data_IF_735054253343
#
_entry.id   IF_735054253343
#
_cell.length_a   1.000
_cell.length_b   1.000
_cell.length_c   1.000
_cell.angle_alpha   90.00
_cell.angle_beta   90.00
_cell.angle_gamma   90.00
#
_symmetry.space_group_name_H-M   'P 1'
#
loop_
_entity.id
_entity.type
_entity.pdbx_description
1 polymer ?
#
# COMPACT_ATOMS: atom_id res chain seq x y z
N UNK A 1 -16.79 25.43 -23.11
CA UNK A 1 -15.67 24.28 -22.89
C UNK A 1 -15.37 23.18 -23.31
N UNK A 2 -14.14 22.68 -24.01
CA UNK A 2 -14.17 21.59 -24.65
C UNK A 2 -13.93 20.42 -24.20
N UNK A 3 -15.33 19.52 -24.14
CA UNK A 3 -14.82 18.17 -23.09
C UNK A 3 -13.97 17.76 -23.87
N UNK A 4 -13.04 17.48 -22.64
CA UNK A 4 -11.81 16.59 -23.25
C UNK A 4 -11.85 15.12 -22.91
N UNK A 5 -12.54 14.48 -24.26
CA UNK A 5 -12.97 12.98 -24.38
C UNK A 5 -12.22 12.18 -23.47
N UNK A 6 -12.14 11.47 -22.43
CA UNK A 6 -11.32 10.88 -22.16
C UNK A 6 -10.87 9.30 -23.27
N UNK A 7 -9.81 9.09 -24.05
CA UNK A 7 -10.20 7.78 -24.95
C UNK A 7 -10.81 6.73 -24.69
N UNK A 8 -11.59 6.32 -25.03
CA UNK A 8 -12.00 5.39 -25.28
C UNK A 8 -13.15 4.19 -23.95
N UNK A 9 -14.64 5.23 -24.08
CA UNK A 9 -15.56 5.37 -23.14
C UNK A 9 -16.00 3.86 -23.04
N UNK A 10 -15.47 2.86 -24.33
CA UNK A 10 -15.85 1.63 -24.67
C UNK A 10 -15.16 0.20 -23.64
N UNK A 11 -14.38 0.89 -23.14
CA UNK A 11 -13.23 0.05 -22.30
C UNK A 11 -13.73 -0.07 -20.93
N UNK A 12 -14.33 -1.50 -20.48
CA UNK A 12 -14.72 -1.59 -18.89
C UNK A 12 -13.74 -1.04 -18.00
N UNK A 13 -14.64 -0.70 -16.96
CA UNK A 13 -13.58 0.00 -15.90
C UNK A 13 -12.82 -0.53 -15.27
N UNK A 14 -11.71 -0.99 -14.46
CA UNK A 14 -11.32 -1.25 -14.02
C UNK A 14 -11.98 -2.00 -12.72
N UNK A 15 -12.37 -1.16 -11.79
CA UNK A 15 -13.62 -1.17 -10.74
C UNK A 15 -14.48 -1.89 -11.36
N UNK A 16 -15.45 -2.19 -12.07
CA UNK A 16 -16.13 -2.75 -12.43
C UNK A 16 -15.74 -4.14 -12.76
N UNK A 17 -14.86 -4.33 -14.06
CA UNK A 17 -13.94 -6.30 -13.44
C UNK A 17 -13.42 -6.75 -12.40
N UNK A 18 -12.54 -5.96 -11.23
CA UNK A 18 -12.67 -6.42 -10.08
C UNK A 18 -13.76 -6.94 -9.52
N UNK A 19 -14.99 -5.83 -9.47
CA UNK A 19 -16.62 -6.05 -9.18
C UNK A 19 -17.12 -7.37 -9.18
N UNK A 20 -17.03 -7.89 -10.42
CA UNK A 20 -17.60 -9.00 -11.31
C UNK A 20 -16.37 -10.13 -10.53
N UNK A 21 -15.59 -10.09 -9.93
CA UNK A 21 -14.60 -11.38 -9.44
C UNK A 21 -14.73 -11.12 -8.05
N UNK A 22 -15.39 -10.27 -7.27
CA UNK A 22 -15.43 -10.18 -5.53
C UNK A 22 -13.85 -9.39 -5.25
N UNK A 23 -13.29 -8.53 -6.19
CA UNK A 23 -12.38 -7.85 -6.23
C UNK A 23 -12.39 -6.39 -5.84
N UNK A 24 -12.09 -5.10 -4.65
CA UNK A 24 -12.29 -4.01 -4.89
C UNK A 24 -10.67 -3.49 -5.65
N UNK A 25 -11.07 -2.99 -6.29
CA UNK A 25 -10.16 -1.92 -7.15
C UNK A 25 -9.81 -0.37 -6.84
N UNK A 26 -8.83 0.20 -6.40
CA UNK A 26 -8.80 1.44 -5.96
C UNK A 26 -7.02 1.89 -6.53
N UNK A 27 -6.89 3.13 -5.67
CA UNK A 27 -5.53 3.81 -5.83
C UNK A 27 -5.45 4.86 -4.69
N UNK A 28 -3.86 5.10 -4.69
CA UNK A 28 -3.47 6.21 -3.83
C UNK A 28 -4.11 7.48 -4.51
N UNK A 29 -4.32 8.01 -3.74
CA UNK A 29 -4.04 10.00 -3.76
C UNK A 29 -3.97 10.60 -3.14
N UNK A 30 -2.93 12.01 -3.30
CA UNK A 30 -2.55 12.68 -2.47
C UNK A 30 -3.02 14.32 -3.11
N UNK A 31 -2.56 15.02 -2.17
CA UNK A 31 -2.95 16.66 -2.67
C UNK A 31 -2.53 17.36 -3.91
N UNK A 32 -1.00 16.63 -4.02
CA UNK A 32 -1.13 17.34 -5.72
C UNK A 32 -1.36 16.65 -6.73
N UNK A 33 -2.00 15.53 -6.66
CA UNK A 33 -3.17 14.83 -7.68
C UNK A 33 -4.31 15.51 -7.76
N UNK A 34 -4.50 15.94 -6.32
CA UNK A 34 -6.21 16.07 -6.25
C UNK A 34 -5.97 17.42 -6.57
N UNK A 35 -5.69 17.61 -6.72
CA UNK A 35 -5.87 19.39 -7.28
C UNK A 35 -6.00 19.22 -8.75
N UNK A 36 -5.48 18.17 -9.56
CA UNK A 36 -5.76 17.97 -10.81
C UNK A 36 -7.52 17.51 -10.82
N UNK A 37 -8.51 18.09 -11.46
CA UNK A 37 -9.55 17.55 -12.12
C UNK A 37 -9.56 16.37 -12.52
N UNK A 38 -8.97 16.19 -13.76
CA UNK A 38 -8.65 15.29 -15.12
C UNK A 38 -8.03 13.94 -14.14
N UNK A 39 -7.52 14.21 -13.40
CA UNK A 39 -6.56 12.76 -12.11
C UNK A 39 -7.89 12.38 -11.17
N UNK A 40 -8.53 13.41 -10.34
CA UNK A 40 -10.22 13.33 -10.25
C UNK A 40 -10.72 12.05 -10.98
N UNK A 41 -11.31 12.63 -12.21
CA UNK A 41 -12.42 11.92 -12.96
C UNK A 41 -12.22 10.40 -13.19
N UNK A 42 -10.70 10.70 -13.60
CA UNK A 42 -9.98 9.22 -13.78
C UNK A 42 -10.37 8.12 -12.61
N UNK A 43 -10.00 8.72 -11.89
CA UNK A 43 -9.94 7.81 -10.40
C UNK A 43 -10.96 7.58 -9.88
N UNK A 44 -12.49 7.94 -9.82
CA UNK A 44 -13.70 7.93 -9.82
C UNK A 44 -13.95 6.65 -11.05
N UNK A 45 -13.43 6.97 -11.94
CA UNK A 45 -14.12 6.12 -13.22
C UNK A 45 -13.19 4.68 -13.02
N UNK A 46 -11.87 4.54 -12.59
CA UNK A 46 -11.70 3.39 -13.01
C UNK A 46 -11.57 2.25 -11.34
N UNK A 47 -11.76 3.55 -10.10
CA UNK A 47 -11.66 2.70 -8.75
C UNK A 47 -12.57 2.87 -7.80
N UNK A 48 -12.81 1.97 -7.28
CA UNK A 48 -14.04 1.65 -6.36
C UNK A 48 -13.63 2.62 -4.70
N UNK A 49 -12.20 2.33 -4.81
CA UNK A 49 -11.45 2.87 -3.60
C UNK A 49 -10.33 3.84 -3.51
N UNK A 50 -10.39 4.73 -2.33
CA UNK A 50 -9.18 5.60 -2.49
C UNK A 50 -8.53 5.43 -1.29
N UNK A 51 -7.15 5.52 -1.26
CA UNK A 51 -6.16 5.67 0.04
C UNK A 51 -5.41 6.89 -0.15
N UNK A 52 -5.18 7.46 0.80
CA UNK A 52 -4.69 9.17 1.07
C UNK A 52 -2.87 8.62 1.08
N UNK A 53 -2.31 9.25 -0.04
CA UNK A 53 -0.67 8.65 -0.38
C UNK A 53 0.45 9.20 0.80
N UNK A 54 -0.03 10.31 1.81
CA UNK A 54 0.72 11.23 2.86
C UNK A 54 0.15 11.45 4.00
N UNK A 55 -1.32 11.72 3.88
CA UNK A 55 -2.35 12.95 4.76
C UNK A 55 -2.23 12.27 5.51
N UNK A 56 -2.49 10.88 5.66
CA UNK A 56 -2.51 10.35 6.95
C UNK A 56 -1.45 9.98 7.98
N UNK A 57 -0.27 10.10 7.03
CA UNK A 57 0.92 9.34 8.08
C UNK A 57 1.62 10.51 9.18
N UNK A 58 1.64 9.67 10.08
CA UNK A 58 2.04 10.23 11.38
C UNK A 58 2.76 11.86 11.41
N UNK A 59 3.95 11.55 10.57
CA UNK A 59 4.82 12.74 10.64
C UNK A 59 4.11 14.16 9.81
N UNK A 60 2.78 13.93 9.06
CA UNK A 60 2.12 14.90 7.99
C UNK A 60 0.66 15.29 9.17
N UNK A 61 0.42 14.72 10.43
CA UNK A 61 -0.36 14.75 11.08
C UNK A 61 -0.26 15.13 12.47
N UNK A 62 0.54 15.16 12.59
CA UNK A 62 1.46 15.72 14.04
C UNK A 62 3.14 15.60 13.91
N UNK A 63 3.19 16.55 12.94
CA UNK A 63 4.78 17.25 12.81
C UNK A 63 4.80 17.64 14.14
N UNK A 64 4.43 17.69 15.02
CA UNK A 64 5.47 18.17 16.30
C UNK A 64 4.49 17.15 17.10
N UNK A 65 5.28 17.20 18.55
CA UNK A 65 4.19 16.29 19.88
C UNK A 65 3.06 17.80 20.17
N UNK A 66 2.20 17.14 20.04
CA UNK A 66 0.76 17.76 20.88
C UNK A 66 -0.26 18.41 19.68
N UNK A 67 0.56 18.71 18.23
CA UNK A 67 0.15 19.86 17.19
C UNK A 67 -0.47 18.56 16.57
N UNK A 68 -1.93 18.79 16.18
CA UNK A 68 -2.77 17.73 15.33
C UNK A 68 -3.03 18.91 13.46
N UNK A 69 -2.59 18.23 12.17
CA UNK A 69 -2.75 19.07 10.93
C UNK A 69 -3.94 17.36 10.62
N UNK A 70 -5.09 18.25 10.33
CA UNK A 70 -5.67 16.97 9.55
C UNK A 70 -7.01 17.69 8.17
N UNK A 71 -6.47 19.12 8.06
CA UNK A 71 -7.37 19.55 6.75
C UNK A 71 -7.04 18.63 5.10
N UNK A 72 -6.13 18.43 4.93
CA UNK A 72 -5.39 17.63 4.05
C UNK A 72 -6.11 16.39 4.25
N UNK A 73 -6.35 15.31 5.37
CA UNK A 73 -6.73 14.30 5.18
C UNK A 73 -8.11 14.23 5.00
N UNK A 74 -9.32 15.65 5.45
CA UNK A 74 -10.48 15.76 6.09
C UNK A 74 -10.88 15.94 4.13
N UNK A 75 -9.98 16.74 3.75
CA UNK A 75 -10.10 17.37 2.28
C UNK A 75 -10.44 16.67 1.41
N UNK A 76 -9.41 15.09 1.69
CA UNK A 76 -9.50 14.02 0.30
C UNK A 76 -10.49 13.34 1.01
N UNK A 77 -10.45 12.25 1.81
CA UNK A 77 -11.59 11.50 2.44
C UNK A 77 -12.71 12.05 2.74
N UNK A 78 -12.84 13.46 2.89
CA UNK A 78 -14.54 14.20 2.41
C UNK A 78 -14.77 14.07 1.35
N UNK A 79 -13.80 14.49 -0.06
CA UNK A 79 -14.54 14.17 -0.96
C UNK A 79 -14.43 12.83 -1.72
N UNK A 80 -13.83 11.89 -1.19
CA UNK A 80 -13.84 10.71 -1.65
C UNK A 80 -15.26 10.11 -1.07
N UNK A 81 -15.46 10.08 -0.04
CA UNK A 81 -16.98 10.20 0.25
C UNK A 81 -18.06 10.48 -0.56
N UNK A 82 -17.79 12.15 -0.75
CA UNK A 82 -18.82 12.60 -1.95
C UNK A 82 -19.03 11.80 -2.87
N UNK A 83 -17.98 10.97 -3.65
CA UNK A 83 -18.06 10.33 -4.81
C UNK A 83 -18.09 9.37 -4.68
N UNK A 84 -18.82 8.60 -3.70
CA UNK A 84 -19.15 6.99 -3.36
C UNK A 84 -17.86 5.94 -3.01
N UNK A 85 -16.56 6.79 -3.10
CA UNK A 85 -15.47 5.56 -3.15
C UNK A 85 -15.64 5.25 -1.25
N UNK A 86 -15.03 3.89 -1.77
CA UNK A 86 -14.40 3.02 -0.45
C UNK A 86 -12.93 3.92 0.06
N UNK A 87 -12.88 3.91 1.54
CA UNK A 87 -11.30 4.61 1.79
C UNK A 87 -10.56 3.95 2.42
N UNK A 88 -9.51 3.54 2.89
CA UNK A 88 -8.28 3.11 3.01
C UNK A 88 -7.36 3.97 4.01
N UNK A 89 -7.57 3.52 5.40
CA UNK A 89 -6.48 4.62 5.78
C UNK A 89 -4.55 3.84 5.64
N UNK A 90 -4.23 5.16 5.31
CA UNK A 90 -2.82 4.35 5.53
C UNK A 90 -2.04 5.55 5.64
N UNK A 91 -0.83 5.19 6.94
CA UNK A 91 -0.98 4.29 7.70
C UNK A 91 -1.05 4.92 9.30
N UNK A 92 -0.95 4.43 10.16
CA UNK A 92 -1.06 4.35 11.74
C UNK A 92 0.31 5.01 12.03
N UNK A 93 0.99 3.90 12.19
CA UNK A 93 2.52 3.37 12.17
C UNK A 93 3.86 3.39 11.64
N UNK A 94 4.19 4.08 10.99
CA UNK A 94 5.49 4.10 9.73
C UNK A 94 7.00 3.32 10.48
N UNK A 95 7.18 2.36 10.40
CA UNK A 95 8.22 2.17 11.18
C UNK A 95 9.58 2.38 10.83
N UNK A 96 10.35 2.52 9.72
CA UNK A 96 11.70 3.38 9.49
C UNK A 96 11.81 4.71 9.81
N UNK A 97 12.86 4.65 10.51
CA UNK A 97 13.63 5.91 11.46
C UNK A 97 12.69 7.24 10.97
N UNK A 98 13.23 7.03 9.47
CA UNK A 98 13.54 8.33 8.99
C UNK A 98 11.89 8.78 8.34
N UNK A 99 10.68 7.72 8.36
CA UNK A 99 9.32 8.00 8.10
C UNK A 99 8.95 8.23 10.02
N UNK A 100 9.05 8.25 10.74
CA UNK A 100 8.60 8.38 12.12
C UNK A 100 8.93 9.98 12.56
N UNK A 101 7.62 10.62 12.53
CA UNK A 101 8.63 11.99 13.29
C UNK A 101 9.77 12.17 14.00
N UNK A 102 10.26 13.28 13.69
CA UNK A 102 11.62 13.65 14.56
C UNK A 102 11.61 13.51 15.80
N UNK A 103 10.27 14.26 16.14
CA UNK A 103 10.14 14.34 17.53
C UNK A 103 10.08 12.94 18.18
N UNK A 104 9.37 12.04 17.96
CA UNK A 104 9.23 10.39 18.40
C UNK A 104 10.38 9.91 18.29
N UNK A 105 11.52 9.89 17.76
CA UNK A 105 12.95 9.51 17.42
C UNK A 105 13.90 10.12 18.52
N UNK A 106 13.53 11.25 19.49
CA UNK A 106 14.12 12.17 19.93
C UNK A 106 13.68 11.78 21.06
N UNK A 107 12.65 11.72 21.52
CA UNK A 107 11.61 11.48 22.58
C UNK A 107 12.29 10.98 23.91
N UNK A 108 12.18 11.51 25.02
CA UNK A 108 12.63 10.36 26.69
C UNK A 108 12.10 9.99 26.60
N UNK A 109 11.81 8.71 26.80
CA UNK A 109 11.17 7.86 27.60
C UNK A 109 11.09 7.27 28.39
N UNK A 110 12.09 8.24 29.27
CA UNK A 110 12.15 8.14 30.95
C UNK A 110 12.17 7.04 31.31
N UNK A 111 11.81 6.69 32.91
CA UNK A 111 11.98 5.54 33.57
C UNK A 111 11.59 4.43 33.56
N UNK A 112 9.96 4.67 32.91
CA UNK A 112 9.56 3.27 32.35
C UNK A 112 8.80 3.69 30.40
N UNK A 113 10.07 3.14 29.80
CA UNK A 113 9.94 3.17 28.68
C UNK A 113 8.85 2.60 27.83
N UNK A 114 8.07 1.44 28.24
CA UNK A 114 7.37 0.96 28.03
C UNK A 114 6.21 1.68 27.80
N UNK A 115 5.41 1.97 29.28
CA UNK A 115 4.60 2.74 29.56
C UNK A 115 4.50 4.07 28.69
N UNK A 116 5.72 5.17 28.64
CA UNK A 116 5.68 5.98 27.99
C UNK A 116 5.85 5.68 26.39
N UNK A 117 5.99 4.63 25.46
CA UNK A 117 5.79 4.51 24.37
C UNK A 117 4.59 3.81 24.19
N UNK A 118 3.46 3.21 24.98
CA UNK A 118 1.97 3.23 24.79
C UNK A 118 1.41 4.30 24.88
N UNK A 119 1.68 5.40 25.88
CA UNK A 119 1.07 6.42 26.09
C UNK A 119 0.94 7.16 24.79
N UNK A 120 2.51 7.22 23.90
CA UNK A 120 2.68 8.01 22.57
C UNK A 120 1.80 7.39 21.26
N UNK A 121 1.95 6.44 21.18
CA UNK A 121 0.97 5.06 20.35
C UNK A 121 -0.79 5.46 20.82
N UNK A 122 -0.60 5.40 22.16
CA UNK A 122 -2.51 5.58 22.24
C UNK A 122 -2.48 7.12 21.98
N UNK A 123 -2.29 8.60 22.33
CA UNK A 123 -2.38 9.43 21.56
C UNK A 123 -2.22 9.53 19.97
N UNK A 124 -1.40 8.90 19.44
CA UNK A 124 -1.36 8.87 17.66
C UNK A 124 -2.56 7.73 17.29
N UNK A 125 -2.75 6.86 18.09
CA UNK A 125 -4.20 5.85 17.40
C UNK A 125 -5.34 6.46 17.80
N UNK A 126 -5.50 6.71 18.81
CA UNK A 126 -6.74 7.45 19.47
C UNK A 126 -6.94 8.75 18.53
N UNK A 127 -6.30 9.67 18.38
CA UNK A 127 -6.39 11.29 17.44
C UNK A 127 -6.39 10.78 16.19
N UNK A 128 -6.31 9.83 15.11
CA UNK A 128 -6.65 9.35 14.17
C UNK A 128 -7.97 8.53 13.94
N UNK A 129 -8.30 7.75 15.06
CA UNK A 129 -9.54 6.78 15.09
C UNK A 129 -10.66 7.74 15.74
N UNK A 130 -10.68 8.41 16.48
CA UNK A 130 -12.00 9.38 16.93
C UNK A 130 -12.61 10.11 15.80
N UNK A 131 -11.65 10.32 14.54
CA UNK A 131 -11.75 11.26 13.55
C UNK A 131 -12.22 10.16 12.18
N UNK A 132 -11.85 8.90 12.04
CA UNK A 132 -12.18 8.41 10.94
C UNK A 132 -11.96 6.88 11.25
N UNK A 133 -12.51 6.50 12.18
CA UNK A 133 -12.76 5.07 12.05
C UNK A 133 -14.41 4.60 12.00
N UNK A 134 -15.19 5.55 11.60
CA UNK A 134 -16.51 4.71 11.27
C UNK A 134 -16.49 5.25 9.38
N UNK A 135 -15.46 6.15 9.04
CA UNK A 135 -14.72 6.30 7.30
C UNK A 135 -14.34 5.38 6.87
N UNK A 136 -13.90 4.71 7.36
CA UNK A 136 -12.47 3.60 6.72
C UNK A 136 -12.73 2.47 7.04
N UNK A 137 -12.86 1.71 6.31
CA UNK A 137 -13.11 0.15 6.25
C UNK A 137 -12.02 -0.62 6.40
N UNK A 138 -10.65 -0.65 6.16
CA UNK A 138 -9.64 -1.16 5.94
C UNK A 138 -8.30 0.00 6.41
N UNK A 139 -7.83 0.21 7.69
CA UNK A 139 -6.40 0.25 7.93
C UNK A 139 -4.77 -0.52 7.84
N UNK A 140 -4.12 0.23 7.13
CA UNK A 140 -2.51 -0.28 7.55
C UNK A 140 -2.37 0.24 8.70
N UNK A 141 -2.55 -0.67 9.48
CA UNK A 141 -2.31 -0.45 11.78
C UNK A 141 -0.38 0.24 11.53
N UNK A 142 0.25 -0.77 10.99
CA UNK A 142 1.44 -0.63 11.02
C UNK A 142 2.12 -1.11 9.44
N UNK A 143 3.06 -0.46 9.16
CA UNK A 143 3.90 -0.44 8.09
C UNK A 143 5.14 -0.86 8.26
N UNK A 144 5.95 -1.61 7.62
CA UNK A 144 7.18 -1.60 7.35
C UNK A 144 8.30 -1.69 8.41
N UNK A 145 7.51 -3.29 9.44
CA UNK A 145 8.71 -3.22 10.35
C UNK A 145 9.77 -4.11 10.08
N UNK A 146 10.06 -4.08 8.90
CA UNK A 146 11.21 -5.49 8.64
C UNK A 146 12.28 -4.96 7.82
N UNK A 147 13.64 -4.69 8.50
CA UNK A 147 14.70 -4.58 7.67
C UNK A 147 14.92 -5.46 6.46
N UNK A 148 14.77 -4.85 5.41
CA UNK A 148 14.44 -5.91 4.04
C UNK A 148 15.84 -6.50 3.78
N UNK A 149 16.94 -6.52 4.26
CA UNK A 149 18.38 -6.70 3.94
C UNK A 149 18.50 -7.67 5.10
N UNK A 150 18.37 -7.62 6.34
CA UNK A 150 18.79 -8.77 6.95
C UNK A 150 17.37 -9.19 7.87
N UNK A 151 16.16 -9.19 7.11
CA UNK A 151 14.90 -9.77 7.47
C UNK A 151 14.58 -9.77 9.34
N UNK A 152 15.52 -9.28 9.57
CA UNK A 152 15.57 -8.62 11.47
C UNK A 152 13.96 -7.50 11.40
N UNK A 153 13.98 -7.48 12.54
CA UNK A 153 12.58 -6.04 12.91
C UNK A 153 13.53 -4.78 13.07
N UNK A 154 12.90 -3.71 12.62
CA UNK A 154 13.74 -2.43 12.83
C UNK A 154 14.09 -1.84 14.14
N UNK A 155 14.50 -1.41 14.04
CA UNK A 155 15.54 -0.81 15.62
C UNK A 155 14.95 0.55 15.58
N UNK A 156 13.82 1.02 16.22
CA UNK A 156 13.05 2.13 16.42
C UNK A 156 13.01 2.24 17.97
N UNK A 157 13.10 3.77 18.05
CA UNK A 157 12.88 4.30 19.56
C UNK A 157 11.50 3.91 20.16
N UNK A 158 10.90 3.55 19.19
CA UNK A 158 9.55 2.64 20.17
C UNK A 158 10.00 0.90 20.17
N UNK A 159 10.23 0.63 19.30
CA UNK A 159 10.44 -1.22 19.16
C UNK A 159 11.99 -1.40 20.39
N UNK A 160 12.59 -0.15 20.91
CA UNK A 160 14.16 -0.25 22.02
C UNK A 160 13.03 -0.16 23.49
N UNK A 161 12.15 0.76 23.29
CA UNK A 161 11.01 0.95 24.38
C UNK A 161 10.47 -0.01 24.88
N UNK A 162 9.57 -0.80 24.41
CA UNK A 162 9.01 -1.44 24.31
C UNK A 162 9.08 -2.94 23.62
N UNK A 163 10.08 -3.26 22.77
CA UNK A 163 10.07 -4.65 21.79
C UNK A 163 8.89 -4.34 21.30
N UNK A 164 9.27 -4.64 19.52
CA UNK A 164 8.93 -4.82 18.18
C UNK A 164 7.26 -5.42 18.47
N UNK A 165 7.69 -6.58 18.80
CA UNK A 165 6.08 -7.31 18.44
C UNK A 165 5.39 -7.02 19.47
N UNK A 166 5.65 -6.56 20.83
CA UNK A 166 4.98 -5.89 21.81
C UNK A 166 3.79 -4.30 21.52
N UNK A 167 4.63 -3.50 20.75
CA UNK A 167 4.63 -2.18 20.00
C UNK A 167 3.29 -2.96 19.10
N UNK A 168 3.75 -3.53 17.96
CA UNK A 168 2.84 -3.96 17.45
C UNK A 168 1.47 -4.64 17.73
N UNK A 169 1.34 -5.60 18.51
CA UNK A 169 0.61 -6.11 19.33
C UNK A 169 -0.19 -4.97 20.04
N UNK A 170 0.04 -3.98 20.60
CA UNK A 170 -0.21 -2.86 21.17
C UNK A 170 -1.11 -2.01 20.36
N UNK A 171 -0.61 -1.54 18.91
CA UNK A 171 -1.23 -0.83 18.04
C UNK A 171 -2.30 -1.84 17.50
N UNK A 172 -2.73 -3.03 16.94
CA UNK A 172 -3.66 -3.78 16.57
C UNK A 172 -5.07 -3.67 17.63
N UNK A 173 -4.52 -4.20 18.67
CA UNK A 173 -5.37 -4.22 19.74
C UNK A 173 -6.53 -2.94 20.44
N UNK A 174 -5.61 -1.58 20.23
CA UNK A 174 -6.47 -0.47 20.12
C UNK A 174 -7.03 -0.11 19.00
N UNK A 175 -6.38 -0.32 17.66
CA UNK A 175 -7.05 -0.08 16.86
C UNK A 175 -8.16 -1.16 16.43
N UNK A 176 -8.43 -1.62 16.91
CA UNK A 176 -9.85 -3.09 17.24
C UNK A 176 -10.47 -2.35 18.32
N UNK A 177 -10.95 -1.82 18.69
CA UNK A 177 -11.42 -1.43 20.20
C UNK A 177 -11.87 -0.13 19.71
N UNK A 178 -11.19 0.77 18.92
CA UNK A 178 -11.89 1.71 18.36
C UNK A 178 -12.58 1.70 16.78
N UNK A 179 -12.49 0.85 16.21
CA UNK A 179 -12.91 0.44 14.35
C UNK A 179 -13.45 -1.41 14.64
N UNK A 180 -13.83 -1.65 15.53
CA UNK A 180 -14.31 -3.36 15.52
C UNK A 180 -14.83 -3.85 14.04
N UNK A 181 -15.18 -2.91 13.12
CA UNK A 181 -15.40 -3.30 11.64
C UNK A 181 -14.45 -3.27 10.75
N UNK A 182 -13.69 -2.76 11.18
CA UNK A 182 -12.49 -2.13 10.02
C UNK A 182 -11.49 -3.60 10.01
N UNK A 183 -11.22 -3.93 8.52
CA UNK A 183 -10.23 -4.88 8.15
C UNK A 183 -8.87 -3.82 9.03
N UNK A 184 -7.49 -4.74 9.58
CA UNK A 184 -6.59 -4.38 10.14
C UNK A 184 -5.19 -5.24 9.79
N UNK A 185 -4.25 -4.68 9.51
CA UNK A 185 -3.93 -4.89 7.93
C UNK A 185 -1.92 -4.31 8.64
N UNK A 186 -1.08 -4.91 8.49
CA UNK A 186 -0.08 -5.38 8.29
C UNK A 186 0.61 -4.79 6.98
N UNK A 187 0.98 -3.80 6.95
CA UNK A 187 1.79 -3.43 5.36
C UNK A 187 3.22 -3.59 5.18
N UNK A 188 3.32 -4.36 4.29
CA UNK A 188 5.34 -3.94 4.09
C UNK A 188 5.65 -4.45 2.33
N UNK A 189 7.00 -4.55 1.97
CA UNK A 189 6.96 -4.08 0.53
C UNK A 189 8.02 -5.28 0.09
N UNK A 190 7.78 -6.45 0.96
CA UNK A 190 9.29 -7.70 0.29
C UNK A 190 8.28 -8.18 -1.13
N UNK A 191 9.38 -7.93 -1.88
CA UNK A 191 9.64 -8.21 -3.00
C UNK A 191 9.61 -10.21 -3.46
N UNK A 192 9.17 -10.60 -4.63
CA UNK A 192 8.90 -12.06 -5.04
C UNK A 192 9.83 -12.59 -5.44
N UNK A 193 11.29 -11.39 -5.75
CA UNK A 193 12.36 -12.37 -6.53
C UNK A 193 13.22 -13.11 -5.18
N UNK A 194 14.02 -13.75 -4.97
CA UNK A 194 15.12 -13.65 -4.35
C UNK A 194 15.82 -13.37 -3.51
N UNK A 195 16.38 -11.99 -3.92
CA UNK A 195 17.06 -11.29 -3.42
C UNK A 195 16.13 -10.68 -1.89
N UNK A 196 14.57 -11.01 -1.80
CA UNK A 196 13.91 -10.54 -0.75
C UNK A 196 13.53 -11.68 0.10
N UNK A 197 13.94 -12.92 -0.02
CA UNK A 197 13.79 -14.13 0.79
C UNK A 197 13.80 -13.76 2.11
N UNK A 198 15.12 -12.96 2.53
CA UNK A 198 15.29 -12.72 4.11
C UNK A 198 13.99 -11.78 4.95
N UNK A 199 13.72 -11.02 3.71
CA UNK A 199 12.49 -9.71 4.53
C UNK A 199 11.07 -10.59 3.99
N UNK A 200 11.49 -11.18 3.31
CA UNK A 200 9.47 -12.57 3.63
C UNK A 200 9.72 -13.23 4.70
N UNK A 201 10.77 -13.74 5.12
CA UNK A 201 10.96 -14.44 6.10
C UNK A 201 11.07 -13.97 7.30
N UNK A 202 11.15 -12.57 7.34
CA UNK A 202 10.84 -11.49 8.62
C UNK A 202 9.53 -10.95 8.94
N UNK A 203 8.92 -11.19 7.56
CA UNK A 203 7.25 -11.07 8.10
C UNK A 203 6.45 -11.70 8.05
N UNK A 204 6.94 -13.60 7.51
CA UNK A 204 6.45 -14.49 8.50
C UNK A 204 6.60 -14.74 9.74
N UNK A 205 7.70 -14.65 10.50
CA UNK A 205 8.12 -14.42 11.75
C UNK A 205 7.09 -13.61 12.92
N UNK A 206 7.10 -12.37 12.08
CA UNK A 206 6.28 -11.24 12.28
C UNK A 206 4.80 -11.58 13.03
N UNK A 207 4.29 -12.12 11.84
CA UNK A 207 2.90 -12.17 11.69
C UNK A 207 2.98 -13.38 12.30
N UNK A 208 3.46 -14.73 12.88
CA UNK A 208 3.50 -15.99 13.43
C UNK A 208 3.17 -15.56 15.55
N UNK A 209 4.77 -14.57 15.20
CA UNK A 209 4.61 -14.47 16.71
C UNK A 209 3.36 -13.11 17.06
N UNK A 210 2.88 -12.63 16.26
CA UNK A 210 1.17 -11.74 16.55
C UNK A 210 0.17 -12.62 16.13
N UNK A 211 0.05 -13.65 15.85
CA UNK A 211 -0.91 -15.07 15.42
C UNK A 211 -0.84 -15.62 17.14
N UNK A 212 0.32 -15.82 17.72
CA UNK A 212 0.61 -16.48 18.38
C UNK A 212 0.09 -15.57 19.96
N UNK A 213 0.21 -14.61 19.87
CA UNK A 213 -0.50 -13.42 20.84
C UNK A 213 -1.77 -13.84 20.88
N UNK A 214 -2.52 -13.75 19.55
CA UNK A 214 -3.83 -13.66 19.78
C UNK A 214 -3.97 -12.40 19.31
N UNK A 215 -3.09 -11.20 18.61
CA UNK A 215 -3.25 -10.57 18.07
C UNK A 215 -4.43 -10.27 17.22
N UNK A 216 -5.23 -9.06 17.18
CA UNK A 216 -6.29 -8.80 16.37
C UNK A 216 -5.97 -8.53 14.48
N UNK A 217 -5.09 -9.24 14.06
CA UNK A 217 -4.83 -9.15 12.64
C UNK A 217 -5.58 -9.62 11.67
N UNK A 218 -6.04 -8.96 10.67
CA UNK A 218 -7.24 -9.53 9.85
C UNK A 218 -6.10 -9.86 8.14
N UNK A 219 -5.15 -8.89 7.60
CA UNK A 219 -4.24 -9.25 7.10
C UNK A 219 -3.04 -8.57 6.59
N UNK A 220 -2.73 -9.28 5.45
CA UNK A 220 -0.94 -9.15 5.22
C UNK A 220 -1.58 -8.02 3.86
N UNK A 221 -0.86 -7.05 3.78
CA UNK A 221 -0.78 -5.93 2.98
C UNK A 221 0.13 -5.98 2.18
N UNK A 222 0.90 -6.30 0.76
CA UNK A 222 1.77 -6.38 -0.10
C UNK A 222 1.68 -5.34 -0.96
N UNK A 223 2.73 -4.08 -0.63
CA UNK A 223 2.68 -3.00 -1.36
C UNK A 223 2.84 -3.07 -2.83
N UNK A 224 3.84 -3.67 -3.40
CA UNK A 224 3.64 -4.27 -4.60
C UNK A 224 4.43 -3.78 -6.11
N UNK A 225 5.59 -2.68 -5.39
CA UNK A 225 6.02 -2.43 -6.06
C UNK A 225 7.15 -3.35 -6.52
N UNK A 226 6.46 -3.52 -7.93
CA UNK A 226 7.27 -4.70 -8.41
C UNK A 226 8.36 -3.98 -9.64
N UNK A 227 9.44 -4.97 -10.19
CA UNK A 227 10.57 -4.64 -11.38
C UNK A 227 11.05 -5.67 -11.87
N UNK A 228 11.90 -5.14 -12.86
CA UNK A 228 12.56 -6.14 -13.65
C UNK A 228 13.71 -6.89 -13.27
N UNK A 229 14.11 -6.79 -11.88
CA UNK A 229 15.08 -7.35 -10.94
C UNK A 229 14.97 -9.17 -10.55
N UNK A 230 14.04 -10.27 -11.42
CA UNK A 230 12.91 -11.07 -10.70
C UNK A 230 13.66 -12.42 -11.86
N UNK A 231 14.71 -13.86 -11.04
CA UNK A 231 15.22 -14.37 -11.74
C UNK A 231 13.76 -15.53 -11.75
N UNK A 232 14.49 -16.40 -12.89
CA UNK A 232 13.16 -17.46 -13.07
C UNK A 232 12.61 -18.36 -12.14
N UNK A 233 12.46 -18.44 -10.80
CA UNK A 233 11.99 -19.47 -9.58
C UNK A 233 11.13 -18.26 -8.67
N UNK A 234 10.85 -17.31 -9.17
CA UNK A 234 10.13 -16.11 -8.32
C UNK A 234 8.72 -16.27 -7.99
N UNK A 235 7.75 -17.15 -8.85
CA UNK A 235 6.85 -17.36 -8.68
C UNK A 235 6.78 -18.67 -7.91
N UNK A 236 7.34 -19.70 -8.00
CA UNK A 236 7.22 -21.07 -7.20
C UNK A 236 7.36 -20.21 -5.78
N UNK A 237 8.58 -19.34 -5.35
CA UNK A 237 8.94 -18.96 -3.90
C UNK A 237 7.77 -18.11 -3.56
N UNK A 238 7.09 -16.92 -4.13
CA UNK A 238 6.15 -16.18 -3.86
C UNK A 238 4.91 -17.13 -3.43
N UNK A 239 4.93 -17.95 -4.00
CA UNK A 239 3.43 -18.73 -4.02
C UNK A 239 3.62 -19.44 -2.85
N UNK A 240 4.84 -20.01 -2.42
CA UNK A 240 5.07 -20.86 -1.12
C UNK A 240 4.64 -19.62 0.29
N UNK A 241 5.62 -18.50 -0.07
CA UNK A 241 5.29 -17.32 0.73
C UNK A 241 3.45 -16.72 0.96
N UNK A 242 2.68 -16.70 0.03
CA UNK A 242 1.31 -16.49 0.12
C UNK A 242 0.76 -17.75 0.66
N UNK A 243 1.07 -19.19 0.20
CA UNK A 243 0.38 -20.18 0.85
C UNK A 243 0.59 -20.45 2.71
N UNK A 244 1.87 -19.63 3.04
CA UNK A 244 2.34 -19.64 4.50
C UNK A 244 1.23 -18.65 4.96
N UNK A 245 1.17 -17.24 4.58
CA UNK A 245 0.36 -16.50 4.96
C UNK A 245 -1.24 -16.42 5.05
N UNK A 246 -1.58 -17.34 3.78
CA UNK A 246 -2.81 -17.81 3.74
C UNK A 246 -3.25 -18.96 4.80
N UNK A 247 -2.42 -19.69 4.90
CA UNK A 247 -2.28 -21.01 6.38
C UNK A 247 -2.65 -19.98 7.61
N UNK A 248 -2.52 -19.21 7.67
CA UNK A 248 -2.59 -18.55 9.06
C UNK A 248 -3.97 -18.15 8.83
N UNK A 249 -4.32 -18.25 8.11
CA UNK A 249 -5.93 -17.49 7.97
C UNK A 249 -5.92 -15.84 8.17
N UNK A 250 -5.00 -15.78 6.98
CA UNK A 250 -4.96 -13.79 7.11
C UNK A 250 -5.56 -13.65 5.24
N UNK A 251 -6.08 -12.44 5.41
CA UNK A 251 -6.91 -12.05 4.08
C UNK A 251 -5.09 -11.11 3.36
N UNK A 252 -5.27 -11.22 1.95
CA UNK A 252 -3.97 -10.76 1.18
C UNK A 252 -4.57 -9.35 0.44
N UNK A 253 -4.01 -8.32 0.15
CA UNK A 253 -4.21 -6.97 -0.75
C UNK A 253 -3.18 -6.72 -0.95
N UNK A 254 -3.41 -6.73 -2.52
CA UNK A 254 -2.26 -5.60 -3.21
C UNK A 254 -2.50 -3.84 -3.11
N UNK A 255 -1.77 -3.24 -1.98
CA UNK A 255 -2.23 -2.03 -1.92
C UNK A 255 -1.33 -0.82 -2.28
N UNK A 256 -0.50 -1.22 -3.42
CA UNK A 256 0.67 -0.09 -3.70
C UNK A 256 1.05 -0.34 -4.95
N UNK A 257 0.64 -1.33 -6.21
CA UNK A 257 1.07 -1.71 -7.03
C UNK A 257 1.36 -0.36 -8.09
N UNK A 258 3.05 -0.91 -8.28
CA UNK A 258 3.49 -0.11 -9.58
C UNK A 258 4.34 -1.21 -10.34
N UNK A 259 5.05 -0.67 -11.74
CA UNK A 259 6.07 -1.51 -12.06
C UNK A 259 7.12 -0.16 -12.53
N UNK A 260 8.70 -0.67 -11.70
CA UNK A 260 9.87 -0.18 -12.09
C UNK A 260 10.25 -0.75 -13.34
N UNK A 261 10.42 -0.27 -14.50
CA UNK A 261 11.15 0.00 -16.06
C UNK A 261 12.38 0.29 -16.19
N UNK A 262 13.29 0.31 -14.80
CA UNK A 262 14.76 0.90 -15.12
C UNK A 262 15.81 -0.21 -15.77
N UNK A 263 15.25 -1.05 -15.54
CA UNK A 263 16.01 -2.38 -16.30
C UNK A 263 16.06 -2.48 -18.15
N UNK A 264 14.28 -2.08 -18.48
CA UNK A 264 13.92 -2.21 -19.73
C UNK A 264 15.08 -1.53 -20.72
N UNK A 265 14.88 -2.01 -21.81
CA UNK A 265 15.51 -1.25 -22.80
C UNK A 265 14.81 0.13 -23.09
N UNK A 266 15.65 0.98 -23.42
CA UNK A 266 15.10 2.64 -23.77
C UNK A 266 14.05 2.75 -25.10
N UNK A 267 13.89 1.79 -25.55
CA UNK A 267 12.39 1.73 -26.90
C UNK A 267 11.45 1.37 -26.05
N UNK A 268 9.95 2.51 -26.36
CA UNK A 268 8.93 2.67 -25.82
C UNK A 268 8.12 1.20 -26.02
N UNK A 269 8.30 0.47 -27.19
CA UNK A 269 7.27 -0.27 -27.07
C UNK A 269 7.97 -1.47 -26.54
N UNK A 270 9.40 -1.95 -26.91
CA UNK A 270 9.97 -2.47 -26.18
C UNK A 270 9.70 -2.50 -24.33
N UNK A 271 9.41 -1.36 -23.93
CA UNK A 271 9.13 -1.07 -22.37
C UNK A 271 7.78 -1.29 -22.13
N UNK A 272 6.93 -0.77 -22.88
CA UNK A 272 5.52 -1.35 -22.54
C UNK A 272 5.12 -2.36 -22.81
N UNK A 273 6.13 -3.46 -23.37
CA UNK A 273 5.51 -4.97 -23.47
C UNK A 273 6.40 -5.63 -22.51
N UNK A 274 7.65 -5.19 -21.83
CA UNK A 274 8.23 -5.56 -20.62
C UNK A 274 6.93 -5.24 -19.48
N UNK A 275 6.99 -4.58 -19.11
CA UNK A 275 5.99 -3.95 -17.95
C UNK A 275 4.81 -4.72 -18.67
N UNK A 276 4.05 -4.81 -19.11
CA UNK A 276 3.12 -5.54 -19.09
C UNK A 276 3.46 -7.53 -19.48
N UNK A 277 3.88 -7.85 -19.54
CA UNK A 277 4.62 -9.14 -19.21
C UNK A 277 4.90 -9.49 -17.52
N UNK A 278 5.64 -8.30 -17.01
CA UNK A 278 5.43 -8.28 -15.53
C UNK A 278 4.43 -7.95 -14.66
N UNK A 279 3.38 -7.23 -15.25
CA UNK A 279 2.15 -6.86 -14.42
C UNK A 279 1.25 -8.21 -14.86
N UNK A 280 1.28 -9.24 -15.45
CA UNK A 280 0.70 -10.65 -15.95
C UNK A 280 1.34 -11.72 -15.06
N UNK A 281 2.89 -11.99 -15.54
CA UNK A 281 3.60 -12.43 -14.50
C UNK A 281 3.21 -13.15 -12.58
N UNK A 282 3.21 -11.40 -12.09
CA UNK A 282 2.95 -11.08 -11.49
C UNK A 282 1.64 -11.31 -10.38
N UNK A 283 0.45 -10.64 -11.54
CA UNK A 283 -0.43 -10.47 -10.72
C UNK A 283 -1.57 -11.95 -11.12
N UNK A 284 -1.18 -12.74 -12.16
CA UNK A 284 -1.64 -14.09 -12.56
C UNK A 284 -1.44 -15.11 -11.22
N UNK A 285 -0.35 -14.87 -10.62
CA UNK A 285 -0.29 -15.79 -9.00
C UNK A 285 -0.89 -15.64 -8.39
N UNK A 286 -0.58 -13.73 -8.19
CA UNK A 286 -1.06 -13.24 -6.61
C UNK A 286 -2.74 -12.95 -6.98
N UNK A 287 -3.45 -12.71 -7.87
CA UNK A 287 -4.71 -12.68 -7.95
C UNK A 287 -5.28 -14.30 -8.09
N UNK A 288 -4.85 -15.30 -8.31
CA UNK A 288 -5.22 -16.86 -8.04
C UNK A 288 -5.74 -17.30 -6.24
N UNK A 289 -5.04 -16.39 -5.59
CA UNK A 289 -5.27 -16.09 -4.30
C UNK A 289 -7.06 -15.52 -3.73
N UNK A 290 -7.87 -16.82 -3.46
CA UNK A 290 -9.41 -16.27 -3.22
C UNK A 290 -9.37 -15.30 -2.08
N UNK A 291 -8.67 -15.24 -1.47
CA UNK A 291 -8.19 -14.62 -0.12
C UNK A 291 -7.91 -13.17 0.16
N UNK A 292 -7.39 -12.53 -1.17
CA UNK A 292 -7.16 -11.36 -1.67
C UNK A 292 -8.51 -10.24 -2.20
N UNK A 293 -8.52 -9.63 -1.45
CA UNK A 293 -9.52 -9.41 -1.08
C UNK A 293 -9.54 -7.57 -1.89
N UNK A 294 -8.57 -6.77 -2.26
CA UNK A 294 -7.96 -5.76 -2.50
C UNK A 294 -6.92 -5.64 -3.45
N UNK A 295 -6.70 -4.71 -4.44
CA UNK A 295 -6.10 -4.22 -5.57
C UNK A 295 -6.05 -3.16 -5.60
N UNK A 296 -4.73 -1.81 -5.04
CA UNK A 296 -4.51 -0.52 -5.16
C UNK A 296 -3.28 -0.24 -5.79
N UNK A 297 -3.53 -0.06 -6.56
CA UNK A 297 -1.87 1.35 -7.28
C UNK A 297 -1.89 2.50 -6.48
N UNK A 298 -0.33 2.62 -6.77
CA UNK A 298 0.15 3.45 -6.01
C UNK A 298 0.75 4.87 -6.79
N UNK A 299 -0.68 5.59 -7.36
CA UNK A 299 -0.49 5.98 -8.31
C UNK A 299 -1.59 5.72 -9.55
N UNK A 300 -1.71 6.65 -10.62
CA UNK A 300 -2.59 6.24 -11.79
C UNK A 300 -1.95 7.17 -12.88
N UNK A 301 -1.09 8.11 -12.53
CA UNK A 301 -0.29 8.42 -13.98
C UNK A 301 0.76 8.63 -13.75
N UNK A 302 2.13 8.38 -14.62
CA UNK A 302 3.46 8.14 -14.82
C UNK A 302 3.87 9.40 -14.17
N UNK A 303 3.57 10.60 -14.79
CA UNK A 303 4.49 11.90 -14.16
C UNK A 303 3.80 12.17 -12.73
N UNK A 304 3.06 11.66 -12.20
CA UNK A 304 2.69 11.75 -10.69
C UNK A 304 3.24 10.68 -10.08
N UNK A 305 3.86 9.25 -10.70
CA UNK A 305 4.27 8.63 -9.46
C UNK A 305 5.42 8.89 -9.20
N UNK A 306 5.61 8.59 -7.78
CA UNK A 306 6.85 8.79 -6.56
C UNK A 306 8.05 7.87 -7.09
N UNK A 307 8.04 6.91 -8.10
CA UNK A 307 9.23 6.31 -9.07
C UNK A 307 10.31 7.81 -9.47
N UNK A 308 9.53 8.82 -9.66
CA UNK A 308 10.25 9.91 -10.29
C UNK A 308 10.92 10.44 -9.87
N UNK A 309 10.90 10.40 -8.66
CA UNK A 309 11.54 11.40 -8.09
C UNK A 309 12.05 10.81 -6.04
N UNK A 310 12.09 9.09 -6.60
CA UNK A 310 12.22 8.90 -4.94
C UNK A 310 13.81 8.94 -4.59
N UNK A 311 14.51 8.29 -5.87
CA UNK A 311 16.42 8.13 -5.47
C UNK A 311 16.83 8.25 -6.58
N UNK A 312 18.20 8.31 -6.90
CA UNK A 312 18.71 7.67 -7.82
C UNK A 312 18.84 6.45 -8.23
N UNK A 313 18.36 5.51 -7.44
CA UNK A 313 18.82 4.05 -7.36
C UNK A 313 17.33 3.48 -7.97
N UNK A 314 16.27 4.11 -7.94
CA UNK A 314 14.88 3.75 -8.49
C UNK A 314 14.52 4.16 -10.17
N UNK A 315 15.72 5.38 -10.38
CA UNK A 315 15.75 5.91 -11.72
C UNK A 315 16.58 5.30 -13.15
N UNK A 316 15.89 5.23 -14.21
CA UNK A 316 16.32 5.19 -15.29
C UNK A 316 17.87 5.50 -15.23
N UNK A 317 19.09 4.74 -15.91
CA UNK A 317 20.63 5.19 -16.08
C UNK A 317 20.29 6.09 -17.08
N UNK A 318 19.51 5.70 -18.19
CA UNK A 318 19.21 6.38 -19.59
C UNK A 318 18.56 8.30 -19.60
N UNK A 319 18.62 8.26 -17.70
CA UNK A 319 17.52 9.50 -17.90
C UNK A 319 15.85 9.71 -18.62
N UNK A 320 15.60 8.87 -18.98
CA UNK A 320 14.33 8.97 -19.66
C UNK A 320 13.32 8.31 -18.37
N UNK A 321 12.06 8.93 -18.05
CA UNK A 321 10.95 9.25 -17.70
C UNK A 321 10.70 7.43 -17.00
N UNK A 322 10.14 6.78 -15.93
CA UNK A 322 9.65 6.00 -16.13
C UNK A 322 8.30 6.02 -16.22
N UNK A 323 7.65 4.57 -16.38
CA UNK A 323 6.32 4.56 -16.87
C UNK A 323 5.42 3.31 -15.96
N UNK A 324 5.41 3.64 -14.97
CA UNK A 324 4.92 2.63 -13.91
C UNK A 324 3.33 2.43 -13.76
N UNK A 325 3.28 2.95 -13.77
CA UNK A 325 1.15 3.53 -13.97
C UNK A 325 0.45 3.04 -14.74
N UNK A 326 -1.01 2.72 -14.62
CA UNK A 326 -1.70 2.28 -15.30
C UNK A 326 -2.32 3.29 -16.89
N UNK A 327 -2.15 4.87 -16.90
CA UNK A 327 -2.37 5.56 -17.43
C UNK A 327 -0.80 6.49 -17.85
N UNK A 328 -0.84 7.25 -19.17
CA UNK A 328 0.39 8.01 -18.84
C UNK A 328 0.32 9.29 -18.92
N UNK A 329 0.80 10.38 -18.97
CA UNK A 329 0.79 11.81 -18.84
C UNK A 329 -0.60 12.52 -19.59
N UNK A 330 -0.82 11.68 -20.75
CA UNK A 330 -1.95 12.36 -21.68
C UNK A 330 -3.10 12.06 -20.71
N UNK A 331 -3.11 10.79 -19.63
CA UNK A 331 -4.51 10.30 -18.69
C UNK A 331 -4.68 9.19 -20.41
N UNK A 332 -4.15 8.58 -20.80
CA UNK A 332 -4.34 7.65 -21.96
C UNK A 332 -3.55 6.35 -21.25
N UNK A 333 -4.25 4.89 -21.43
CA UNK A 333 -4.24 4.04 -20.87
C UNK A 333 -3.20 3.00 -21.66
N UNK A 334 -2.37 2.80 -20.27
CA UNK A 334 -0.60 2.19 -20.97
C UNK A 334 -0.76 0.56 -21.01
N UNK A 335 0.18 0.04 -21.33
CA UNK A 335 0.20 -1.75 -21.41
C UNK A 335 0.01 -2.33 -20.21
N UNK A 336 0.23 -1.49 -18.97
CA UNK A 336 -0.28 -1.96 -17.81
C UNK A 336 -1.33 -1.96 -17.25
N UNK A 337 -2.30 -1.02 -17.79
CA UNK A 337 -3.64 -1.27 -17.70
C UNK A 337 -4.61 -2.18 -18.28
N UNK A 338 -3.69 -2.04 -19.67
CA UNK A 338 -4.61 -3.44 -20.13
C UNK A 338 -4.29 -4.75 -19.96
N UNK A 339 -2.55 -4.93 -19.17
CA UNK A 339 -2.57 -6.04 -18.57
C UNK A 339 -3.32 -6.94 -17.37
N UNK A 340 -3.33 -5.19 -16.36
CA UNK A 340 -4.36 -5.58 -14.98
C UNK A 340 -5.68 -6.17 -15.66
N UNK A 341 -6.27 -5.39 -16.48
CA UNK A 341 -7.58 -5.79 -17.18
C UNK A 341 -7.75 -7.12 -17.55
N UNK A 342 -6.72 -7.51 -18.03
CA UNK A 342 -6.13 -9.52 -18.85
C UNK A 342 -6.19 -10.13 -17.13
N UNK A 343 -5.52 -9.89 -16.63
CA UNK A 343 -5.83 -10.26 -15.32
C UNK A 343 -6.85 -11.10 -14.21
N UNK A 344 -8.32 -9.29 -14.33
CA UNK A 344 -8.65 -9.34 -13.27
C UNK A 344 -9.97 -10.03 -14.33
N UNK A 345 -9.95 -10.29 -15.79
CA UNK A 345 -10.59 -10.74 -16.46
C UNK A 345 -10.69 -12.55 -16.47
N UNK A 346 -9.69 -13.12 -16.15
CA UNK A 346 -9.21 -14.41 -15.83
C UNK A 346 -9.20 -14.60 -14.87
N UNK A 347 -8.74 -13.99 -13.53
CA UNK A 347 -9.02 -14.69 -12.30
C UNK A 347 -9.86 -15.38 -11.64
N UNK A 348 -9.74 -16.44 -10.67
CA UNK A 348 -11.37 -16.99 -10.01
C UNK A 348 -11.92 -15.78 -9.55
N UNK A 349 -13.62 -16.10 -9.64
CA UNK A 349 -14.28 -15.47 -8.67
C UNK A 349 -14.15 -15.60 -7.28
N UNK A 350 -14.34 -14.46 -6.53
CA UNK A 350 -14.00 -14.65 -4.81
C UNK A 350 -15.58 -15.14 -4.84
N UNK A 351 -15.82 -15.90 -3.92
CA UNK A 351 -17.25 -16.29 -2.80
C UNK A 351 -16.83 -15.05 -1.88
N UNK A 352 -18.17 -14.71 -1.53
CA UNK A 352 -18.53 -13.45 -0.68
C UNK A 352 -18.79 -15.00 0.87
#
# INVERSE_FOLDING_TARGET
MPSYAFADQTRPALKTLGAAKGLRVGSAMGMPTYSDRRYRELLVRECATLVTENECKWQYVSPKHGEWQFDAADELLGWAAKQGLMRRGHCLVWQPTKWLPQWVNEYDFGAQPARTAEKLLAERINGMMKRYSSQIYSWDVVNEAIEPVTGEYRDTALARAMGTVDEIDFCFRLAREHAPKAQLVYNDFMHWNAGSAKHRAGVLKLLQALKAKGTPIDALGLQSHIGAEDGADRQQEWRKFLDEVSGMGLQLLITEFDVNDRELPSDIAARDAGVAAMTRDYLDVTFSYTNLTDFLFWGLTNNTSWLQSHSAETRRKDKLPLRPCPFDDAYQPTAIREAVAASLHSMPVRRS
#
